data_IF_356357467028
#
_entry.id   IF_356357467028
#
_cell.length_a   1.000
_cell.length_b   1.000
_cell.length_c   1.000
_cell.angle_alpha   90.00
_cell.angle_beta   90.00
_cell.angle_gamma   90.00
#
_symmetry.space_group_name_H-M   'P 1'
#
loop_
_entity.id
_entity.type
_entity.pdbx_description
1 polymer ?
#
# COMPACT_ATOMS: atom_id res chain seq x y z
N UNK A 1 24.16 -10.88 36.46
CA UNK A 1 24.87 -9.93 35.99
C UNK A 1 24.86 -10.45 35.19
N UNK A 2 23.67 -9.84 33.76
CA UNK A 2 23.48 -10.52 32.34
C UNK A 2 24.55 -9.85 31.53
N UNK A 3 25.21 -11.12 30.95
CA UNK A 3 26.43 -11.16 30.30
C UNK A 3 26.13 -10.34 28.73
N UNK A 4 25.07 -10.53 28.23
CA UNK A 4 24.69 -10.21 27.02
C UNK A 4 23.18 -9.31 26.85
N UNK A 5 23.72 -8.33 25.92
CA UNK A 5 22.76 -7.39 25.88
C UNK A 5 21.59 -7.64 25.24
N UNK A 6 20.21 -7.25 25.81
CA UNK A 6 19.07 -7.84 25.32
C UNK A 6 18.39 -6.58 24.11
N UNK A 7 18.44 -7.04 22.90
CA UNK A 7 18.27 -6.67 21.88
C UNK A 7 16.73 -6.79 20.87
N UNK A 8 16.27 -5.16 20.39
CA UNK A 8 15.01 -5.58 19.84
C UNK A 8 15.46 -5.28 18.42
N UNK A 9 14.89 -5.36 17.29
CA UNK A 9 14.21 -4.77 16.02
C UNK A 9 13.24 -4.67 15.85
N UNK A 10 12.97 -3.13 14.73
CA UNK A 10 11.82 -2.93 14.21
C UNK A 10 11.36 -3.19 12.72
N UNK A 11 10.95 -3.89 11.98
CA UNK A 11 10.78 -3.42 10.29
C UNK A 11 9.82 -3.64 9.93
N UNK A 12 9.51 -2.66 9.08
CA UNK A 12 8.13 -2.79 8.28
C UNK A 12 8.00 -2.57 6.70
N UNK A 13 7.47 -2.70 6.45
CA UNK A 13 7.11 -3.05 4.49
C UNK A 13 5.84 -2.80 4.11
N UNK A 14 5.82 -1.99 3.05
CA UNK A 14 4.04 -2.06 2.49
C UNK A 14 3.25 -2.26 1.53
N UNK A 15 4.56 -3.37 1.24
CA UNK A 15 4.62 -4.71 0.11
C UNK A 15 5.41 -5.91 -0.80
N UNK A 16 6.47 -5.62 -0.60
CA UNK A 16 7.22 -5.83 -1.09
C UNK A 16 8.29 -6.96 -0.01
N UNK A 17 8.03 -8.75 -0.12
CA UNK A 17 8.77 -9.51 0.52
C UNK A 17 10.27 -8.86 0.46
N UNK A 18 10.86 -8.87 -0.30
CA UNK A 18 12.13 -9.21 -0.70
C UNK A 18 12.63 -7.89 0.28
N UNK A 19 11.69 -6.63 0.35
CA UNK A 19 12.15 -5.79 0.90
C UNK A 19 12.22 -5.73 2.37
N UNK A 20 11.88 -6.86 3.05
CA UNK A 20 11.42 -7.47 4.08
C UNK A 20 13.02 -8.35 4.09
N UNK A 21 13.10 -8.84 3.71
CA UNK A 21 14.46 -9.92 3.68
C UNK A 21 15.85 -9.59 3.97
N UNK A 22 15.98 -8.04 2.87
CA UNK A 22 17.26 -7.73 2.55
C UNK A 22 17.50 -6.69 4.56
N UNK A 23 16.01 -6.46 4.58
CA UNK A 23 16.28 -5.54 6.25
C UNK A 23 16.92 -7.01 7.55
N UNK A 24 15.87 -8.00 7.53
CA UNK A 24 16.40 -8.90 8.21
C UNK A 24 18.01 -9.06 7.81
N UNK A 25 18.47 -9.50 6.63
CA UNK A 25 19.81 -9.37 6.42
C UNK A 25 20.83 -8.87 6.88
N UNK A 26 20.77 -7.40 6.86
CA UNK A 26 21.73 -5.97 6.98
C UNK A 26 21.46 -5.98 8.64
N UNK A 27 20.38 -6.43 9.56
CA UNK A 27 20.19 -6.53 11.19
C UNK A 27 20.74 -7.97 11.61
N UNK A 28 21.04 -9.06 10.79
CA UNK A 28 21.77 -9.82 11.38
C UNK A 28 22.83 -10.28 11.03
N UNK A 29 23.34 -9.17 10.28
CA UNK A 29 24.99 -9.11 9.65
C UNK A 29 25.66 -8.24 11.32
N UNK A 30 24.59 -7.11 11.34
CA UNK A 30 25.11 -6.11 12.57
C UNK A 30 25.26 -6.67 13.76
N UNK A 31 24.39 -7.92 13.92
CA UNK A 31 24.59 -8.96 15.08
C UNK A 31 25.93 -9.62 15.39
N UNK A 32 25.90 -10.34 14.01
CA UNK A 32 27.41 -11.03 14.00
C UNK A 32 28.21 -10.35 14.28
N UNK A 33 28.51 -9.22 13.68
CA UNK A 33 29.70 -8.02 13.84
C UNK A 33 29.62 -7.85 14.87
N UNK A 34 28.79 -7.90 16.57
CA UNK A 34 28.68 -7.99 17.96
C UNK A 34 29.22 -8.92 18.55
N UNK A 35 29.13 -10.21 17.91
CA UNK A 35 29.51 -11.35 18.38
C UNK A 35 27.60 -12.09 19.09
N UNK A 36 26.86 -11.47 18.51
CA UNK A 36 25.72 -11.62 19.30
C UNK A 36 24.47 -12.90 18.32
N UNK A 37 24.06 -13.42 18.86
CA UNK A 37 22.84 -14.56 17.69
C UNK A 37 22.03 -13.98 17.65
N UNK A 38 21.59 -14.09 16.24
CA UNK A 38 20.25 -13.26 15.41
C UNK A 38 18.97 -13.58 15.91
N UNK A 39 19.12 -14.82 16.15
CA UNK A 39 18.16 -15.78 17.01
C UNK A 39 17.45 -15.26 18.52
N UNK A 40 18.40 -14.00 19.21
CA UNK A 40 17.90 -13.89 20.35
C UNK A 40 17.61 -12.09 19.96
N UNK A 41 17.46 -11.84 19.00
CA UNK A 41 16.41 -10.21 18.73
C UNK A 41 15.52 -10.70 18.80
N UNK A 42 13.90 -9.93 19.76
CA UNK A 42 13.01 -9.78 19.41
C UNK A 42 12.58 -8.90 17.78
N UNK A 43 11.81 -9.61 17.33
CA UNK A 43 11.54 -9.10 16.01
C UNK A 43 10.18 -8.21 16.05
N UNK A 44 10.25 -7.05 16.34
CA UNK A 44 8.47 -5.98 16.33
C UNK A 44 8.72 -5.92 14.37
N UNK A 45 7.35 -6.40 13.82
CA UNK A 45 6.93 -5.83 12.63
C UNK A 45 5.89 -5.76 11.95
N UNK A 46 5.63 -4.67 11.33
CA UNK A 46 4.58 -4.36 11.04
C UNK A 46 4.49 -4.29 9.18
N UNK A 47 4.11 -5.50 8.90
CA UNK A 47 4.01 -5.77 7.57
C UNK A 47 2.05 -5.58 6.52
N UNK A 48 2.34 -4.75 5.55
CA UNK A 48 0.88 -4.11 5.16
C UNK A 48 0.63 -5.79 4.04
N UNK A 49 -0.66 -6.02 3.82
CA UNK A 49 -1.32 -7.16 3.03
C UNK A 49 -1.88 -6.25 2.18
N UNK A 50 -1.46 -6.18 1.12
CA UNK A 50 -2.08 -5.92 -0.37
C UNK A 50 -2.53 -4.02 -0.23
N UNK A 51 -1.93 -3.32 -0.35
CA UNK A 51 -2.25 -1.53 -0.89
C UNK A 51 -2.95 -0.97 0.57
N UNK A 52 -2.87 -1.61 1.79
CA UNK A 52 -3.37 -1.01 3.17
C UNK A 52 -1.96 -0.48 3.82
N UNK A 53 -2.43 0.31 4.68
CA UNK A 53 -1.21 0.67 5.51
C UNK A 53 -0.88 -0.53 6.50
N UNK A 54 0.26 -0.77 7.12
CA UNK A 54 0.95 -1.55 7.44
C UNK A 54 0.09 -1.90 9.13
N UNK A 55 -0.89 -0.83 9.61
CA UNK A 55 -0.62 -0.81 11.16
C UNK A 55 0.68 -0.40 11.69
N UNK A 56 0.30 -0.14 13.11
CA UNK A 56 1.42 0.28 13.55
C UNK A 56 1.49 -0.73 15.56
N UNK A 57 0.61 -1.81 15.30
CA UNK A 57 0.70 -2.63 16.29
C UNK A 57 2.30 -3.03 16.90
N UNK A 58 2.96 -3.42 15.86
CA UNK A 58 4.04 -3.57 16.59
C UNK A 58 5.26 -2.88 17.04
N UNK A 59 5.16 -1.55 15.94
CA UNK A 59 5.75 -0.12 17.20
C UNK A 59 5.36 -0.23 18.37
N UNK A 60 4.00 -0.26 18.51
CA UNK A 60 3.33 0.48 19.95
C UNK A 60 3.98 -0.33 20.91
N UNK A 61 4.62 -2.09 20.57
CA UNK A 61 4.49 -2.93 21.53
C UNK A 61 6.11 -2.91 21.67
N UNK A 62 6.82 -2.40 20.92
CA UNK A 62 7.94 -2.06 20.96
C UNK A 62 8.46 -0.50 21.06
N UNK A 63 7.58 0.33 21.92
CA UNK A 63 7.55 1.63 22.15
C UNK A 63 7.24 1.13 23.71
N UNK A 64 6.51 0.46 24.12
CA UNK A 64 6.33 -0.14 25.60
C UNK A 64 7.40 -1.08 26.21
N UNK A 65 7.58 -1.77 25.56
CA UNK A 65 8.75 -2.72 25.96
C UNK A 65 9.79 -1.83 26.22
N UNK A 66 10.46 -0.93 25.30
CA UNK A 66 11.49 0.11 25.70
C UNK A 66 11.44 1.17 26.74
N UNK A 67 9.96 1.27 27.34
CA UNK A 67 9.41 2.50 28.03
C UNK A 67 9.31 1.52 29.79
N UNK A 68 9.51 -0.05 29.11
CA UNK A 68 9.80 -0.96 30.66
C UNK A 68 11.22 -1.27 30.84
N UNK A 69 12.07 -0.58 29.96
CA UNK A 69 13.22 -1.06 30.31
C UNK A 69 14.01 -2.03 30.01
N UNK A 70 13.40 -3.04 28.58
CA UNK A 70 13.54 -4.30 28.35
C UNK A 70 14.95 -4.35 28.02
N UNK A 71 14.81 -3.29 26.58
CA UNK A 71 16.36 -3.45 25.46
C UNK A 71 17.01 -2.70 26.01
N UNK A 72 18.43 -3.06 25.87
CA UNK A 72 19.97 -2.26 25.81
C UNK A 72 20.09 -1.77 24.02
N UNK A 73 20.16 -2.63 22.84
CA UNK A 73 20.08 -1.93 21.61
C UNK A 73 18.39 -2.34 21.09
N UNK A 74 17.88 -1.08 20.26
CA UNK A 74 17.38 -1.39 19.25
C UNK A 74 17.93 -1.11 17.75
N UNK A 75 17.33 -2.04 17.01
CA UNK A 75 17.93 -1.99 15.51
C UNK A 75 16.85 -2.09 14.98
N UNK A 76 17.17 -1.08 13.75
CA UNK A 76 16.01 -0.16 12.40
C UNK A 76 17.00 -0.67 11.45
N UNK A 77 16.76 -0.83 10.45
CA UNK A 77 17.11 -0.59 9.43
C UNK A 77 17.27 0.69 8.20
N UNK A 78 16.37 1.65 8.22
CA UNK A 78 16.21 2.90 8.16
C UNK A 78 15.75 3.75 8.64
N UNK A 79 16.03 5.44 8.62
CA UNK A 79 14.79 6.07 10.02
C UNK A 79 13.84 6.17 8.97
N UNK A 80 13.76 6.38 7.54
CA UNK A 80 12.43 6.24 6.97
C UNK A 80 10.95 5.32 7.51
N UNK A 81 11.60 4.20 7.70
CA UNK A 81 10.80 3.08 8.57
C UNK A 81 9.84 3.79 9.40
N UNK A 82 10.56 5.05 10.34
CA UNK A 82 9.96 5.42 11.30
C UNK A 82 9.23 6.80 10.75
N UNK A 83 9.59 7.20 10.27
CA UNK A 83 9.12 8.65 9.43
C UNK A 83 8.17 8.32 8.99
N UNK A 84 7.19 7.39 8.17
CA UNK A 84 6.39 7.07 7.76
C UNK A 84 5.26 6.60 8.39
N UNK A 85 5.32 6.81 9.71
CA UNK A 85 3.95 6.37 10.78
C UNK A 85 3.81 8.02 11.57
N UNK A 86 4.56 8.94 10.86
CA UNK A 86 4.18 10.41 11.09
C UNK A 86 4.82 10.98 12.31
N UNK A 87 4.27 11.82 13.00
CA UNK A 87 4.94 12.21 13.75
C UNK A 87 5.99 11.70 15.14
N UNK A 88 6.08 10.25 14.81
CA UNK A 88 6.25 9.08 15.47
C UNK A 88 7.80 9.00 16.02
N UNK A 89 8.49 9.61 15.19
CA UNK A 89 10.00 9.73 15.25
C UNK A 89 10.63 10.24 16.11
N UNK A 90 9.53 11.25 16.77
CA UNK A 90 10.13 12.39 18.02
C UNK A 90 10.06 11.43 19.08
N UNK A 91 8.75 10.46 19.54
CA UNK A 91 8.76 9.56 20.41
C UNK A 91 9.58 8.28 20.63
N UNK A 92 10.02 8.21 19.23
CA UNK A 92 10.78 7.18 19.30
C UNK A 92 12.09 7.40 20.34
N UNK A 93 13.07 8.13 19.80
CA UNK A 93 13.98 8.75 20.04
C UNK A 93 14.09 9.26 21.60
N UNK A 94 13.00 9.97 22.21
CA UNK A 94 12.32 10.49 23.28
C UNK A 94 12.75 9.29 23.99
N UNK A 95 11.55 8.24 23.94
CA UNK A 95 11.78 6.90 24.62
C UNK A 95 13.08 6.38 24.83
N UNK A 96 13.52 6.26 23.60
CA UNK A 96 15.21 5.61 23.87
C UNK A 96 15.86 6.40 24.69
N UNK A 97 15.94 7.35 24.81
CA UNK A 97 16.75 8.20 25.85
C UNK A 97 16.74 8.18 26.96
N UNK A 98 15.15 8.09 27.20
CA UNK A 98 14.65 7.94 28.95
C UNK A 98 14.84 6.76 28.97
N UNK A 99 14.56 5.74 27.96
CA UNK A 99 14.94 4.26 29.03
C UNK A 99 16.52 3.72 28.80
N UNK A 100 17.70 4.91 28.47
CA UNK A 100 18.78 4.57 28.01
C UNK A 100 19.33 2.96 27.13
N UNK A 101 18.47 3.20 25.97
CA UNK A 101 18.30 2.14 25.04
C UNK A 101 18.95 3.09 23.60
N UNK A 102 19.91 2.45 23.13
CA UNK A 102 20.71 3.03 21.87
C UNK A 102 20.01 2.10 20.89
N UNK A 103 20.00 3.13 19.75
CA UNK A 103 19.36 3.05 18.41
C UNK A 103 20.39 3.04 17.44
N UNK A 104 20.32 1.42 16.87
CA UNK A 104 21.53 1.02 15.43
C UNK A 104 20.30 1.27 14.24
N UNK A 105 20.93 2.06 13.43
CA UNK A 105 20.62 2.14 12.30
C UNK A 105 21.43 0.95 11.22
N UNK A 106 21.19 0.17 10.39
CA UNK A 106 22.26 -0.15 9.51
C UNK A 106 22.15 -0.04 7.70
N UNK A 107 21.28 1.04 7.50
CA UNK A 107 20.95 1.44 6.72
C UNK A 107 21.05 3.00 6.67
N UNK A 108 21.98 3.98 7.10
CA UNK A 108 21.45 5.69 7.50
C UNK A 108 22.43 6.02 7.48
N UNK A 109 22.29 7.67 7.39
CA UNK A 109 23.95 8.50 7.77
C UNK A 109 24.17 8.71 8.74
N UNK A 110 24.13 7.36 9.74
CA UNK A 110 24.74 7.53 11.21
C UNK A 110 24.41 6.05 11.81
N UNK A 111 25.27 5.33 12.27
CA UNK A 111 24.76 3.71 12.55
C UNK A 111 24.39 3.79 14.06
N UNK A 112 24.53 4.66 14.88
CA UNK A 112 24.16 5.01 15.71
C UNK A 112 23.46 6.38 16.74
N UNK A 113 22.29 6.14 17.50
CA UNK A 113 21.69 7.33 18.17
C UNK A 113 22.08 7.04 19.38
N UNK A 114 22.58 7.60 20.64
CA UNK A 114 22.76 7.47 21.51
C UNK A 114 21.96 7.72 22.96
N UNK A 115 21.53 7.94 23.72
CA UNK A 115 20.98 8.55 25.15
C UNK A 115 21.51 9.65 25.52
N UNK A 116 22.99 9.89 25.12
CA UNK A 116 23.94 11.22 25.17
C UNK A 116 23.66 12.06 24.28
N UNK A 117 22.47 12.18 23.30
CA UNK A 117 22.39 13.01 22.08
C UNK A 117 23.45 12.69 20.60
N UNK A 118 25.10 11.38 21.12
CA UNK A 118 25.44 11.27 19.87
C UNK A 118 24.57 11.08 18.72
N UNK A 119 24.86 10.95 17.74
CA UNK A 119 24.20 10.68 16.05
C UNK A 119 22.72 11.28 16.30
N UNK A 120 22.34 12.20 17.07
CA UNK A 120 20.97 12.78 17.10
C UNK A 120 20.56 13.52 15.93
N UNK A 121 21.66 14.53 15.94
CA UNK A 121 21.25 15.59 14.59
C UNK A 121 21.22 14.96 13.39
N UNK A 122 21.95 14.19 12.81
CA UNK A 122 22.27 13.48 11.82
C UNK A 122 21.11 12.64 11.74
N UNK A 123 20.06 12.20 12.32
CA UNK A 123 18.69 11.52 12.80
C UNK A 123 17.64 12.38 11.93
N UNK A 124 17.79 13.45 12.75
CA UNK A 124 16.76 13.93 12.96
C UNK A 124 16.83 14.74 11.76
N UNK A 125 18.44 15.28 10.51
CA UNK A 125 18.20 15.85 9.51
C UNK A 125 17.63 14.69 8.19
N UNK A 126 18.20 13.27 8.61
CA UNK A 126 17.90 11.85 7.77
C UNK A 126 16.35 11.99 7.65
N UNK A 127 15.39 12.09 8.75
CA UNK A 127 13.87 11.91 8.92
C UNK A 127 13.88 13.17 8.60
N UNK A 128 13.92 14.47 8.36
CA UNK A 128 13.39 15.49 7.74
C UNK A 128 13.18 16.01 6.15
N UNK A 129 14.65 14.89 5.58
CA UNK A 129 14.81 14.82 4.51
C UNK A 129 13.78 13.42 3.80
N UNK A 130 13.17 12.01 4.76
CA UNK A 130 12.96 11.27 4.22
C UNK A 130 11.20 12.14 3.97
N UNK A 131 10.89 13.04 5.36
CA UNK A 131 9.50 13.23 5.62
C UNK A 131 9.11 14.10 4.09
N UNK A 132 10.32 15.25 3.75
CA UNK A 132 10.30 15.99 2.38
C UNK A 132 10.27 14.97 1.47
N UNK A 133 11.26 13.98 1.10
CA UNK A 133 10.75 13.48 -0.55
C UNK A 133 9.60 12.75 -0.66
N UNK A 134 8.71 12.01 0.95
CA UNK A 134 7.58 11.76 0.97
C UNK A 134 6.28 12.44 0.66
N UNK A 135 6.58 13.48 1.06
CA UNK A 135 5.41 14.75 0.92
C UNK A 135 5.56 15.11 -0.68
N UNK A 136 6.89 15.55 -1.56
CA UNK A 136 7.29 15.64 -2.99
C UNK A 136 6.46 14.34 -3.35
N UNK A 137 6.69 13.30 -3.40
CA UNK A 137 5.89 12.15 -4.00
C UNK A 137 4.56 11.92 -4.05
N UNK A 138 3.75 12.33 -2.78
CA UNK A 138 2.59 12.35 -2.05
C UNK A 138 1.67 13.44 -3.52
N UNK A 139 2.81 14.71 -3.91
CA UNK A 139 2.11 15.90 -4.75
C UNK A 139 2.17 15.22 -6.11
N UNK A 140 3.59 14.74 -6.10
CA UNK A 140 3.61 14.04 -8.06
C UNK A 140 2.66 13.03 -7.84
N UNK A 141 2.06 12.11 -7.23
CA UNK A 141 1.09 11.47 -7.58
C UNK A 141 -0.28 12.11 -7.77
N UNK A 142 -0.48 13.20 -6.74
CA UNK A 142 -1.49 13.51 -7.04
C UNK A 142 -1.99 14.45 -8.14
N UNK A 143 -0.56 15.18 -8.23
CA UNK A 143 -0.57 15.99 -9.68
C UNK A 143 -0.69 14.94 -11.23
N UNK A 144 -0.20 14.00 -11.05
CA UNK A 144 -0.50 12.94 -12.20
C UNK A 144 -1.83 12.11 -12.16
N UNK A 145 -2.40 11.93 -11.03
CA UNK A 145 -3.95 11.33 -10.89
C UNK A 145 -4.65 12.78 -11.60
N UNK A 146 -4.41 14.03 -11.04
CA UNK A 146 -5.22 15.34 -11.73
C UNK A 146 -4.89 15.71 -12.98
N UNK A 147 -3.77 15.35 -13.84
CA UNK A 147 -3.11 15.44 -14.93
C UNK A 147 -4.24 14.13 -16.05
N UNK A 148 -4.08 13.27 -15.34
CA UNK A 148 -4.90 11.82 -16.16
C UNK A 148 -5.97 12.31 -16.27
N UNK A 149 -6.93 12.44 -15.01
CA UNK A 149 -8.40 13.07 -14.67
C UNK A 149 -8.63 14.47 -16.12
N UNK A 150 -7.61 15.20 -15.97
CA UNK A 150 -7.85 16.10 -17.05
C UNK A 150 -8.17 16.00 -18.99
N UNK A 151 -6.93 14.74 -18.75
CA UNK A 151 -6.58 14.22 -20.02
C UNK A 151 -7.75 13.38 -20.47
N UNK A 152 -9.23 12.79 -19.65
CA UNK A 152 -10.22 12.00 -20.16
C UNK A 152 -9.73 10.81 -19.71
N UNK A 153 -8.39 10.11 -19.16
CA UNK A 153 -8.04 8.75 -18.50
C UNK A 153 -8.79 8.12 -17.66
N UNK A 154 -9.48 6.70 -17.71
CA UNK A 154 -9.92 6.37 -16.48
C UNK A 154 -9.21 5.66 -15.51
N UNK A 155 -9.65 6.07 -14.21
CA UNK A 155 -9.09 6.36 -13.68
C UNK A 155 -10.12 4.90 -12.14
N UNK A 156 -9.00 3.87 -11.71
CA UNK A 156 -9.50 3.39 -10.83
C UNK A 156 -9.90 1.92 -11.68
N UNK A 157 -10.59 1.14 -11.11
CA UNK A 157 -10.97 -0.32 -11.27
C UNK A 157 -11.77 0.04 -12.67
N UNK A 158 -11.58 -1.06 -13.49
CA UNK A 158 -12.40 -0.61 -14.98
C UNK A 158 -14.16 -1.59 -14.93
N UNK A 159 -15.07 -0.53 -14.93
CA UNK A 159 -16.11 -1.91 -15.40
C UNK A 159 -16.26 -3.23 -16.19
N UNK A 160 -17.05 -4.00 -15.89
CA UNK A 160 -16.87 -4.94 -16.30
C UNK A 160 -17.62 -5.30 -18.13
N UNK A 161 -17.08 -5.66 -18.94
CA UNK A 161 -17.29 -5.48 -19.83
C UNK A 161 -16.41 -3.98 -20.67
N UNK A 162 -16.18 -3.40 -20.15
CA UNK A 162 -15.34 -2.24 -21.14
C UNK A 162 -13.45 -2.60 -20.19
N UNK A 163 -12.24 -2.24 -21.04
CA UNK A 163 -10.84 -2.45 -20.47
C UNK A 163 -10.27 -0.91 -20.82
N UNK A 164 -9.34 -0.54 -20.66
CA UNK A 164 -8.17 0.23 -20.42
C UNK A 164 -7.43 -0.06 -21.57
N UNK A 165 -7.27 0.91 -22.77
CA UNK A 165 -6.25 1.16 -23.65
C UNK A 165 -4.83 1.54 -22.95
N UNK A 166 -3.97 0.83 -23.94
CA UNK A 166 -2.45 1.39 -23.74
C UNK A 166 -2.60 3.32 -23.23
N UNK A 167 -3.20 3.91 -23.53
CA UNK A 167 -3.16 5.33 -23.00
C UNK A 167 -3.56 5.69 -22.29
N UNK A 168 -4.57 4.95 -21.30
CA UNK A 168 -5.07 4.79 -20.49
C UNK A 168 -7.05 5.10 -20.43
N UNK A 169 -7.47 5.48 -21.45
CA UNK A 169 -8.59 5.72 -21.95
C UNK A 169 -9.55 4.17 -21.92
N UNK A 170 -10.86 4.38 -21.56
CA UNK A 170 -11.77 3.64 -21.13
C UNK A 170 -12.50 3.32 -22.99
N UNK A 171 -12.50 1.89 -23.36
CA UNK A 171 -13.11 1.16 -24.27
C UNK A 171 -13.89 -0.24 -24.05
N UNK A 172 -14.74 -0.36 -25.10
CA UNK A 172 -15.53 -1.14 -24.71
C UNK A 172 -14.96 -2.52 -24.94
N UNK A 173 -14.77 -3.71 -24.43
CA UNK A 173 -14.72 -5.10 -24.66
C UNK A 173 -15.28 -5.67 -25.96
N UNK A 174 -14.57 -5.06 -26.98
CA UNK A 174 -15.23 -6.27 -28.26
C UNK A 174 -14.45 -7.43 -28.86
N UNK A 175 -13.27 -7.59 -28.00
CA UNK A 175 -12.71 -9.34 -28.64
C UNK A 175 -12.57 -9.63 -27.31
N UNK A 176 -13.32 -9.84 -25.94
CA UNK A 176 -12.78 -10.59 -25.13
C UNK A 176 -11.92 -12.22 -25.31
N UNK A 177 -11.36 -12.36 -24.43
CA UNK A 177 -10.30 -13.80 -24.13
C UNK A 177 -11.74 -14.66 -23.01
N UNK A 178 -11.91 -16.01 -23.62
CA UNK A 178 -12.65 -16.90 -22.77
C UNK A 178 -12.89 -16.59 -21.45
N UNK A 179 -12.17 -16.45 -21.10
CA UNK A 179 -11.64 -15.90 -18.83
C UNK A 179 -12.79 -14.17 -19.20
N UNK A 180 -13.35 -13.14 -20.01
CA UNK A 180 -13.55 -12.11 -19.77
C UNK A 180 -15.03 -12.12 -20.41
N UNK A 181 -15.33 -11.45 -20.05
CA UNK A 181 -17.08 -10.62 -20.26
C UNK A 181 -16.80 -9.55 -21.37
N UNK A 182 -17.45 -9.78 -22.35
CA UNK A 182 -17.50 -8.25 -23.28
C UNK A 182 -18.48 -7.51 -23.38
N UNK A 183 -18.16 -6.41 -23.44
CA UNK A 183 -18.99 -5.21 -23.40
C UNK A 183 -20.56 -5.99 -23.96
N UNK A 184 -20.74 -6.17 -25.11
CA UNK A 184 -21.90 -7.20 -25.36
C UNK A 184 -22.74 -8.58 -24.96
N UNK A 185 -21.82 -8.81 -23.90
CA UNK A 185 -22.34 -9.92 -23.20
C UNK A 185 -22.93 -9.55 -22.45
N UNK A 186 -22.25 -8.32 -21.40
CA UNK A 186 -22.83 -7.69 -20.37
C UNK A 186 -23.84 -7.39 -20.53
N UNK A 187 -24.14 -6.62 -21.79
CA UNK A 187 -25.17 -5.83 -22.41
C UNK A 187 -26.87 -7.02 -22.63
N UNK A 188 -26.59 -7.87 -23.27
CA UNK A 188 -27.64 -8.69 -23.58
C UNK A 188 -27.99 -9.47 -22.14
N UNK A 189 -27.28 -9.98 -21.71
CA UNK A 189 -27.51 -10.09 -19.91
C UNK A 189 -28.63 -9.28 -19.50
N UNK A 190 -28.11 -8.06 -19.30
CA UNK A 190 -29.45 -6.85 -18.62
C UNK A 190 -30.31 -6.91 -19.48
N UNK A 191 -29.87 -6.72 -20.72
CA UNK A 191 -31.73 -6.96 -21.70
C UNK A 191 -32.39 -8.13 -21.23
N UNK A 192 -31.80 -9.27 -20.82
CA UNK A 192 -32.68 -10.35 -20.43
C UNK A 192 -33.42 -10.04 -19.26
N UNK A 193 -32.69 -9.52 -18.65
CA UNK A 193 -32.92 -9.56 -17.23
C UNK A 193 -34.72 -8.12 -17.12
N UNK A 194 -34.35 -7.14 -17.99
CA UNK A 194 -35.18 -5.97 -18.20
C UNK A 194 -36.25 -6.96 -18.87
N UNK A 195 -36.48 -8.20 -19.85
CA UNK A 195 -37.50 -9.13 -19.98
C UNK A 195 -38.00 -9.87 -18.72
N UNK A 196 -37.18 -10.12 -17.23
CA UNK A 196 -37.53 -11.00 -16.43
C UNK A 196 -37.20 -12.16 -16.09
N UNK A 197 -36.02 -12.32 -17.02
CA UNK A 197 -34.77 -13.54 -16.52
C UNK A 197 -34.07 -12.85 -15.21
N UNK A 198 -34.25 -13.96 -14.32
CA UNK A 198 -34.01 -13.92 -13.26
C UNK A 198 -31.87 -13.56 -13.17
N UNK A 199 -31.42 -12.71 -12.48
CA UNK A 199 -30.02 -12.33 -12.31
C UNK A 199 -29.19 -13.51 -12.03
N UNK A 200 -29.65 -14.49 -11.71
CA UNK A 200 -28.93 -16.21 -11.60
C UNK A 200 -29.00 -17.26 -13.16
N UNK A 201 -30.47 -16.88 -13.63
CA UNK A 201 -30.13 -17.31 -15.15
C UNK A 201 -29.42 -16.41 -16.10
N UNK A 202 -29.43 -14.91 -15.86
CA UNK A 202 -28.34 -13.98 -16.88
C UNK A 202 -26.91 -14.17 -17.00
N UNK A 203 -26.89 -14.55 -15.68
CA UNK A 203 -25.23 -14.63 -15.09
C UNK A 203 -24.78 -15.98 -15.77
N UNK A 204 -25.57 -16.90 -15.90
CA UNK A 204 -25.18 -18.06 -16.00
C UNK A 204 -24.29 -18.36 -17.35
N UNK A 205 -24.01 -17.68 -18.83
CA UNK A 205 -22.84 -17.41 -19.84
C UNK A 205 -21.68 -16.62 -19.32
N UNK A 206 -21.70 -16.44 -18.07
CA UNK A 206 -20.65 -14.80 -17.93
C UNK A 206 -19.69 -15.69 -17.02
N UNK A 207 -18.44 -15.20 -16.82
CA UNK A 207 -17.56 -14.98 -15.72
C UNK A 207 -17.69 -14.03 -14.87
N UNK A 208 -18.65 -12.90 -15.23
CA UNK A 208 -19.27 -12.12 -13.40
C UNK A 208 -19.87 -12.57 -13.18
N UNK A 209 -20.17 -12.61 -11.65
CA UNK A 209 -21.06 -12.89 -10.64
C UNK A 209 -22.20 -12.28 -10.91
N UNK A 210 -23.73 -13.10 -10.81
CA UNK A 210 -25.14 -12.15 -10.33
C UNK A 210 -25.14 -11.21 -9.28
N UNK A 211 -24.14 -10.98 -8.80
CA UNK A 211 -24.07 -9.74 -7.82
C UNK A 211 -23.63 -8.60 -8.53
N UNK A 212 -22.60 -8.62 -9.10
CA UNK A 212 -22.02 -7.48 -10.58
C UNK A 212 -23.14 -7.70 -11.24
N UNK A 213 -23.95 -8.38 -11.66
CA UNK A 213 -25.09 -7.94 -12.43
C UNK A 213 -25.87 -6.73 -11.93
N UNK A 214 -26.46 -7.42 -10.71
CA UNK A 214 -27.72 -6.85 -9.94
C UNK A 214 -27.17 -5.79 -9.32
N UNK A 215 -25.43 -5.72 -9.33
CA UNK A 215 -25.33 -4.04 -9.03
C UNK A 215 -24.97 -3.10 -10.22
N UNK A 216 -24.91 -3.46 -11.64
CA UNK A 216 -25.09 -2.77 -12.66
C UNK A 216 -26.62 -2.12 -12.79
N UNK A 217 -27.44 -3.24 -12.80
CA UNK A 217 -28.55 -2.79 -13.03
C UNK A 217 -29.78 -2.14 -12.22
N UNK A 218 -29.35 -2.25 -10.50
CA UNK A 218 -29.90 -1.35 -10.37
C UNK A 218 -29.15 0.01 -9.83
N UNK A 219 -28.17 0.63 -10.93
CA UNK A 219 -27.86 1.79 -10.78
C UNK A 219 -27.96 2.36 -12.44
N UNK A 220 -29.24 3.00 -11.92
CA UNK A 220 -29.57 3.74 -13.05
C UNK A 220 -28.93 4.22 -14.22
N UNK A 221 -27.80 4.83 -13.62
CA UNK A 221 -26.38 5.74 -14.47
C UNK A 221 -25.55 4.50 -15.29
N UNK A 222 -25.10 3.21 -14.41
CA UNK A 222 -24.42 2.28 -14.81
C UNK A 222 -25.14 1.36 -16.21
N UNK A 223 -26.79 1.33 -15.73
CA UNK A 223 -27.15 0.57 -16.35
C UNK A 223 -27.67 1.09 -17.89
N UNK A 224 -27.72 2.33 -17.72
CA UNK A 224 -27.65 3.52 -19.08
C UNK A 224 -26.71 3.12 -20.14
N UNK A 225 -25.19 2.68 -19.60
CA UNK A 225 -24.00 2.75 -20.32
C UNK A 225 -23.71 1.34 -21.18
N UNK A 226 -25.01 0.56 -20.35
CA UNK A 226 -24.81 -1.05 -21.34
C UNK A 226 -26.01 -0.87 -21.96
N UNK A 227 -27.09 -0.34 -21.81
CA UNK A 227 -28.47 -0.29 -22.75
C UNK A 227 -28.57 0.43 -23.64
N UNK A 228 -28.22 1.61 -23.10
CA UNK A 228 -28.78 3.11 -24.01
C UNK A 228 -27.53 3.56 -24.55
N UNK A 229 -26.36 3.03 -24.57
CA UNK A 229 -24.77 2.90 -24.79
C UNK A 229 -24.77 5.04 -24.60
N UNK A 230 -25.24 5.39 -22.89
CA UNK A 230 -25.14 6.32 -22.86
C UNK A 230 -24.44 6.74 -21.36
N UNK A 231 -24.11 8.14 -21.52
CA UNK A 231 -23.27 8.48 -20.27
C UNK A 231 -23.35 9.76 -19.51
N UNK A 232 -23.12 10.45 -18.00
CA UNK A 232 -23.08 11.52 -17.85
C UNK A 232 -21.25 11.89 -18.38
N UNK A 233 -20.90 10.55 -17.51
CA UNK A 233 -19.23 10.72 -17.87
C UNK A 233 -18.57 11.20 -19.32
N UNK A 234 -18.46 11.92 -19.47
CA UNK A 234 -17.74 12.14 -20.85
C UNK A 234 -16.77 11.22 -21.19
N UNK A 235 -15.83 10.18 -20.31
CA UNK A 235 -14.80 9.32 -20.43
C UNK A 235 -15.68 8.11 -21.07
N UNK A 236 -17.13 7.89 -20.38
CA UNK A 236 -17.60 6.69 -20.77
C UNK A 236 -18.46 6.56 -22.39
N UNK A 237 -18.80 8.10 -22.25
CA UNK A 237 -19.57 8.74 -23.20
C UNK A 237 -18.46 8.67 -24.39
N UNK A 238 -17.29 9.27 -24.19
CA UNK A 238 -16.20 9.10 -25.67
C UNK A 238 -16.22 7.21 -26.00
N UNK A 239 -15.72 6.38 -24.67
CA UNK A 239 -15.43 5.32 -25.13
C UNK A 239 -16.43 4.56 -25.83
N UNK A 240 -18.27 5.03 -25.43
CA UNK A 240 -19.08 4.54 -26.36
C UNK A 240 -19.56 4.92 -27.85
N UNK A 241 -18.97 6.18 -27.99
CA UNK A 241 -18.96 6.38 -29.49
C UNK A 241 -18.12 5.76 -30.76
N UNK A 242 -17.44 4.65 -30.28
CA UNK A 242 -16.49 3.76 -30.71
C UNK A 242 -17.60 2.31 -31.31
N UNK A 243 -19.48 2.20 -30.92
CA UNK A 243 -19.95 1.61 -31.30
C UNK A 243 -20.62 1.87 -32.24
N UNK A 244 -20.52 3.00 -32.79
CA UNK A 244 -21.48 3.58 -33.63
C UNK A 244 -20.46 3.72 -34.93
#
# INVERSE_FOLDING_TARGET
>A
MRTDPEVACYVRSSTEKQTVEHQYDDIDEWADQRDLDPAEIDRYVDLAQSGGDPGREQFEELIDAMRAGRYDYVVIWEISRLARLGSTHQEFFEVAEASDTIIAITDGWVDEVRPDGTGKLIADISAAVAEDQRRRLIKRVHAGIQRARNEGKWLGEVPVGFQRNDQGYLQPLLNPEPSEDGYLDIRASLEEIENGVSYRQAAKPLNTTRQTLSRIDQDEERKQWYLDATAEDERVTEALEELG
#
